data_IF_976200033353
#
_entry.id   IF_976200033353
#
_cell.length_a   1.000
_cell.length_b   1.000
_cell.length_c   1.000
_cell.angle_alpha   90.00
_cell.angle_beta   90.00
_cell.angle_gamma   90.00
#
_symmetry.space_group_name_H-M   'P 1'
#
loop_
_entity.id
_entity.type
_entity.pdbx_description
1 polymer ?
#
# COMPACT_ATOMS: atom_id res chain seq x y z
N UNK A 1 -20.82 -16.57 -9.12
CA UNK A 1 -21.46 -15.29 -9.31
C UNK A 1 -20.43 -13.69 -9.81
N UNK A 2 -19.14 -13.71 -9.52
CA UNK A 2 -18.61 -12.95 -10.25
C UNK A 2 -18.04 -13.41 -11.78
N UNK A 3 -17.72 -14.79 -12.04
CA UNK A 3 -17.51 -15.41 -13.32
C UNK A 3 -18.42 -15.00 -14.15
N UNK A 4 -19.52 -15.28 -13.97
CA UNK A 4 -20.78 -15.03 -14.48
C UNK A 4 -20.57 -13.87 -15.15
N UNK A 5 -20.64 -12.88 -14.08
CA UNK A 5 -21.00 -10.98 -14.23
C UNK A 5 -20.21 -11.00 -15.38
N UNK A 6 -18.42 -11.47 -15.33
CA UNK A 6 -18.03 -11.01 -16.03
C UNK A 6 -17.93 -11.63 -17.24
N UNK A 7 -18.15 -12.27 -17.45
CA UNK A 7 -18.64 -13.50 -18.69
C UNK A 7 -19.64 -12.66 -19.24
N UNK A 8 -20.76 -12.16 -18.97
CA UNK A 8 -21.95 -11.18 -19.23
C UNK A 8 -21.36 -9.77 -19.85
N UNK A 9 -20.14 -9.17 -19.96
CA UNK A 9 -19.47 -7.85 -19.78
C UNK A 9 -19.54 -7.12 -18.79
N UNK A 10 -19.82 -7.72 -17.90
CA UNK A 10 -19.57 -6.44 -16.78
C UNK A 10 -18.15 -6.28 -16.63
N UNK A 11 -18.19 -4.90 -16.42
CA UNK A 11 -16.65 -4.16 -16.24
C UNK A 11 -16.61 -4.16 -14.65
N UNK A 12 -14.72 -4.95 -14.26
CA UNK A 12 -14.23 -5.32 -13.07
C UNK A 12 -14.12 -3.65 -12.63
N UNK A 13 -13.41 -2.67 -13.08
CA UNK A 13 -13.17 -1.68 -11.56
C UNK A 13 -14.22 -1.01 -11.94
N UNK A 14 -15.64 -0.95 -11.63
CA UNK A 14 -16.74 -0.64 -11.31
C UNK A 14 -16.43 -0.16 -9.62
N UNK A 15 -16.56 1.03 -9.42
CA UNK A 15 -16.71 2.01 -7.89
C UNK A 15 -18.45 1.67 -7.91
N UNK A 16 -18.42 2.06 -6.38
CA UNK A 16 -19.47 2.38 -5.43
C UNK A 16 -19.82 3.53 -5.61
N UNK A 17 -20.90 4.20 -6.48
CA UNK A 17 -21.07 5.46 -6.50
C UNK A 17 -21.66 6.47 -5.16
N UNK A 18 -21.44 5.78 -3.97
CA UNK A 18 -21.51 6.75 -2.57
C UNK A 18 -20.17 7.07 -2.40
N UNK A 19 -19.10 5.81 -2.38
CA UNK A 19 -17.78 6.14 -1.76
C UNK A 19 -16.74 6.28 -2.84
N UNK A 20 -16.95 5.89 -4.16
CA UNK A 20 -15.99 5.16 -4.66
C UNK A 20 -15.24 3.95 -4.69
N UNK A 21 -15.21 3.27 -3.72
CA UNK A 21 -14.47 1.83 -3.34
C UNK A 21 -14.47 1.09 -4.90
N UNK A 22 -13.66 0.31 -4.97
CA UNK A 22 -13.83 -0.02 -6.25
C UNK A 22 -14.02 -1.88 -5.57
N UNK A 23 -14.29 -2.84 -6.42
CA UNK A 23 -14.67 -4.37 -5.94
C UNK A 23 -13.39 -4.45 -5.08
N UNK A 24 -12.46 -4.16 -5.00
CA UNK A 24 -11.48 -4.80 -3.90
C UNK A 24 -11.47 -3.97 -3.03
N UNK A 25 -11.75 -2.81 -2.85
CA UNK A 25 -12.29 -2.24 -1.73
C UNK A 25 -12.96 -2.80 -0.89
N UNK A 26 -13.86 -3.13 -1.29
CA UNK A 26 -15.49 -3.96 -0.73
C UNK A 26 -14.86 -5.44 -0.12
N UNK A 27 -14.36 -6.36 -1.03
CA UNK A 27 -13.71 -7.10 -0.66
C UNK A 27 -12.64 -7.10 0.61
N UNK A 28 -11.71 -6.51 0.58
CA UNK A 28 -11.06 -6.23 1.96
C UNK A 28 -12.33 -5.42 2.91
N UNK A 29 -12.93 -5.01 2.90
CA UNK A 29 -13.90 -4.35 3.65
C UNK A 29 -14.70 -5.60 4.60
N UNK A 30 -15.66 -5.94 3.29
CA UNK A 30 -16.78 -7.21 4.15
C UNK A 30 -16.34 -8.24 4.26
N UNK A 31 -14.80 -8.90 3.08
CA UNK A 31 -14.36 -10.14 3.65
C UNK A 31 -13.76 -9.85 5.67
N UNK A 32 -13.96 -11.37 6.32
CA UNK A 32 -12.91 -11.11 7.43
C UNK A 32 -11.56 -12.01 7.08
N UNK A 33 -11.21 -11.99 8.01
CA UNK A 33 -8.98 -12.27 7.50
C UNK A 33 -8.93 -14.13 7.21
N UNK A 34 -9.94 -14.63 7.67
CA UNK A 34 -10.02 -16.17 8.49
C UNK A 34 -10.61 -16.45 6.77
N UNK A 35 -11.21 -15.74 6.12
CA UNK A 35 -11.83 -16.11 4.54
C UNK A 35 -10.70 -15.82 3.47
N UNK A 36 -9.49 -15.73 3.98
CA UNK A 36 -7.99 -15.92 3.42
C UNK A 36 -8.59 -16.13 1.72
N UNK A 37 -8.59 -17.38 1.75
CA UNK A 37 -9.19 -18.81 0.88
C UNK A 37 -10.00 -18.09 -0.18
N UNK A 38 -11.21 -17.72 0.25
CA UNK A 38 -12.09 -16.95 -0.59
C UNK A 38 -11.53 -15.42 -1.37
N UNK A 39 -11.28 -14.59 -0.39
CA UNK A 39 -10.55 -12.90 -0.91
C UNK A 39 -9.28 -13.44 -1.90
N UNK A 40 -8.03 -14.68 -1.50
CA UNK A 40 -7.53 -14.98 -2.60
C UNK A 40 -8.39 -15.63 -4.49
N UNK A 41 -9.23 -16.31 -4.15
CA UNK A 41 -10.23 -16.95 -5.32
C UNK A 41 -10.51 -15.57 -6.10
N UNK A 42 -10.97 -14.62 -5.15
CA UNK A 42 -11.71 -13.01 -5.61
C UNK A 42 -10.78 -11.96 -6.93
N UNK A 43 -9.38 -12.11 -5.41
CA UNK A 43 -8.25 -11.51 -5.90
C UNK A 43 -8.03 -11.97 -7.67
N UNK A 44 -7.78 -13.09 -8.07
CA UNK A 44 -7.25 -14.05 -9.00
C UNK A 44 -8.16 -13.55 -9.98
N UNK A 45 -9.71 -13.77 -9.81
CA UNK A 45 -10.78 -14.04 -10.65
C UNK A 45 -10.47 -11.99 -11.42
N UNK A 46 -10.31 -11.54 -10.13
CA UNK A 46 -10.41 -9.87 -10.79
C UNK A 46 -9.27 -9.34 -11.38
N UNK A 47 -7.92 -9.85 -11.22
CA UNK A 47 -7.17 -9.81 -11.67
C UNK A 47 -6.69 -10.28 -13.33
N UNK A 48 -7.23 -11.77 -13.40
CA UNK A 48 -7.83 -12.25 -14.70
C UNK A 48 -8.93 -11.31 -15.47
N UNK A 49 -9.34 -10.82 -15.35
CA UNK A 49 -10.49 -9.64 -15.88
C UNK A 49 -9.54 -8.27 -16.23
N UNK A 50 -8.80 -8.09 -15.53
CA UNK A 50 -7.59 -6.78 -15.67
C UNK A 50 -8.29 -5.65 -14.72
N UNK A 51 -8.93 -5.89 -13.24
CA UNK A 51 -8.86 -4.98 -12.49
C UNK A 51 -7.28 -4.42 -11.59
N UNK A 52 -7.64 -3.41 -11.79
CA UNK A 52 -6.67 -2.23 -11.28
C UNK A 52 -6.53 -2.91 -9.52
N UNK A 53 -5.41 -2.40 -9.19
CA UNK A 53 -5.17 -3.00 -7.44
C UNK A 53 -4.69 -1.77 -6.72
N UNK A 54 -4.77 -0.37 -7.68
CA UNK A 54 -4.25 0.88 -7.07
C UNK A 54 -5.23 2.03 -7.55
N UNK A 55 -6.72 0.89 -7.61
CA UNK A 55 -8.06 1.84 -7.81
C UNK A 55 -7.99 3.25 -6.37
N UNK A 56 -7.99 4.31 -6.43
CA UNK A 56 -8.50 5.22 -5.04
C UNK A 56 -9.63 5.26 -4.96
N UNK A 57 -10.31 5.31 -4.04
CA UNK A 57 -11.96 5.72 -3.55
C UNK A 57 -12.07 7.31 -3.81
N UNK A 58 -13.10 7.80 -3.36
CA UNK A 58 -13.17 8.97 -3.49
C UNK A 58 -12.36 9.70 -2.33
N UNK A 59 -12.26 8.91 -1.12
CA UNK A 59 -11.08 9.79 -1.16
C UNK A 59 -9.27 9.25 -1.16
N UNK A 60 -8.77 10.58 -1.01
CA UNK A 60 -7.95 10.68 -1.72
C UNK A 60 -6.94 9.75 -0.75
N UNK A 61 -5.43 9.04 -1.96
CA UNK A 61 -4.95 8.02 -1.42
C UNK A 61 -5.79 6.65 -0.65
N UNK A 62 -6.89 6.63 -0.35
CA UNK A 62 -7.23 5.03 0.19
C UNK A 62 -7.39 4.45 -1.42
N UNK A 63 -6.00 3.29 -1.17
CA UNK A 63 -6.61 2.13 -2.12
C UNK A 63 -6.69 0.99 -1.12
N UNK A 64 -7.17 -0.46 -2.06
CA UNK A 64 -7.36 -1.07 -1.49
C UNK A 64 -6.36 -1.94 -0.92
N UNK A 65 -4.78 -1.43 -0.72
CA UNK A 65 -3.51 -1.88 0.37
C UNK A 65 -4.16 -1.24 1.05
N UNK A 66 -3.84 0.35 1.12
CA UNK A 66 -3.99 1.33 2.54
C UNK A 66 -5.36 0.73 3.41
N UNK A 67 -6.46 0.49 2.76
CA UNK A 67 -7.73 0.00 3.27
C UNK A 67 -7.68 -1.11 4.48
N UNK A 68 -6.50 -2.64 3.52
CA UNK A 68 -6.20 -3.42 4.42
C UNK A 68 -5.64 -3.64 5.62
N UNK A 69 -4.73 -2.15 5.30
CA UNK A 69 -3.30 -1.93 6.34
C UNK A 69 -3.93 -0.99 7.52
N UNK A 70 -5.02 -0.34 7.59
CA UNK A 70 -6.14 0.82 7.66
C UNK A 70 -6.81 -0.31 8.95
N UNK A 71 -6.77 -1.14 8.45
CA UNK A 71 -8.52 -2.03 9.21
C UNK A 71 -7.88 -3.81 9.44
N UNK A 72 -6.37 -3.22 9.89
CA UNK A 72 -5.54 -4.46 10.72
C UNK A 72 -5.77 -6.19 9.89
N UNK A 73 -6.19 -6.03 8.32
CA UNK A 73 -6.08 -7.55 8.18
C UNK A 73 -4.45 -7.87 7.02
N UNK A 74 -3.79 -8.23 8.24
CA UNK A 74 -2.65 -8.34 7.69
C UNK A 74 -2.13 -9.71 6.70
N UNK A 75 -2.91 -10.45 6.35
CA UNK A 75 -2.95 -11.58 5.56
C UNK A 75 -3.19 -10.92 3.92
N UNK A 76 -4.55 -10.24 4.13
CA UNK A 76 -5.26 -9.59 2.98
C UNK A 76 -4.14 -8.38 2.22
N UNK A 77 -3.67 -7.25 3.36
CA UNK A 77 -2.51 -6.88 2.71
C UNK A 77 -0.82 -7.37 2.27
N UNK A 78 -0.54 -8.60 2.75
CA UNK A 78 0.45 -9.02 2.31
C UNK A 78 0.18 -10.03 0.89
N UNK A 79 -1.38 -10.49 0.57
CA UNK A 79 -1.51 -11.17 -0.95
C UNK A 79 -2.04 -9.71 -1.79
N UNK A 80 -2.12 -8.68 -1.43
CA UNK A 80 -2.18 -7.60 -2.13
C UNK A 80 -0.82 -7.19 -2.48
N UNK A 81 -0.19 -6.86 -1.97
CA UNK A 81 1.19 -7.26 -2.26
C UNK A 81 2.15 -7.83 -3.05
N UNK A 82 1.98 -9.01 -2.60
CA UNK A 82 2.29 -10.60 -3.65
C UNK A 82 1.66 -10.04 -5.18
N UNK A 83 0.59 -9.96 -5.18
CA UNK A 83 -0.17 -9.64 -6.38
C UNK A 83 0.55 -8.50 -7.33
N UNK A 84 1.26 -7.70 -6.74
CA UNK A 84 2.00 -6.63 -7.09
C UNK A 84 0.92 -4.84 -6.88
N UNK A 85 0.40 -4.86 -5.79
CA UNK A 85 -0.19 -3.34 -5.60
C UNK A 85 1.05 -2.73 -5.22
N UNK A 86 1.07 -1.25 -5.38
CA UNK A 86 2.02 -0.52 -5.48
C UNK A 86 2.00 -0.11 -3.81
N UNK A 87 3.08 -0.15 -3.07
CA UNK A 87 2.94 0.03 -2.16
C UNK A 87 2.70 1.85 -1.52
N UNK A 88 3.01 2.34 -2.82
CA UNK A 88 3.12 3.93 -2.84
C UNK A 88 2.20 4.57 -2.89
N UNK A 89 0.96 4.16 -3.27
CA UNK A 89 -0.17 4.86 -3.88
C UNK A 89 -1.00 4.96 -2.57
N UNK A 90 -0.99 4.63 -1.56
CA UNK A 90 -1.74 4.75 0.10
C UNK A 90 -1.24 5.66 0.47
N UNK A 91 -0.88 6.81 0.57
CA UNK A 91 -0.93 8.09 1.21
C UNK A 91 -2.11 8.94 2.06
N UNK A 92 -2.99 8.94 2.74
CA UNK A 92 -3.48 9.92 2.99
C UNK A 92 -3.03 11.74 3.27
N UNK A 93 -3.08 12.44 2.16
CA UNK A 93 -1.73 13.58 1.94
C UNK A 93 -1.88 14.53 3.23
N UNK A 94 -3.62 14.12 3.61
CA UNK A 94 -3.61 15.16 4.81
C UNK A 94 -3.15 15.26 6.70
N UNK A 95 -2.74 13.64 6.74
CA UNK A 95 -2.45 13.80 7.73
C UNK A 95 -0.87 12.49 7.60
N UNK A 96 -0.30 12.55 6.65
CA UNK A 96 0.95 12.53 6.31
C UNK A 96 1.00 10.41 6.57
N UNK A 97 0.01 9.71 6.70
CA UNK A 97 -0.25 8.80 7.11
C UNK A 97 0.08 7.50 5.68
N UNK A 98 1.04 6.78 5.19
CA UNK A 98 1.23 5.96 5.07
C UNK A 98 0.99 4.80 5.06
N UNK A 99 1.50 3.79 4.15
CA UNK A 99 1.46 2.55 3.93
C UNK A 99 2.45 1.46 5.06
N UNK A 100 3.89 2.21 4.85
CA UNK A 100 4.47 2.04 5.25
C UNK A 100 4.28 2.34 6.88
N UNK A 101 3.73 3.43 7.22
CA UNK A 101 3.51 4.01 9.04
C UNK A 101 2.37 2.95 9.43
N UNK A 102 1.60 3.01 8.45
CA UNK A 102 0.76 1.94 9.27
C UNK A 102 0.87 0.28 9.21
N UNK A 103 1.89 -0.07 8.25
CA UNK A 103 2.63 -1.73 8.56
C UNK A 103 3.55 -1.47 10.06
N UNK A 104 4.34 -0.11 10.09
CA UNK A 104 5.43 -0.02 11.45
C UNK A 104 4.31 -0.23 13.06
N UNK A 105 2.89 0.57 12.77
CA UNK A 105 2.47 0.50 13.83
C UNK A 105 1.40 -0.66 14.10
N UNK A 106 1.28 -1.73 13.20
CA UNK A 106 0.78 -3.07 13.12
C UNK A 106 1.44 -3.98 13.93
N UNK A 107 3.02 -3.85 14.12
CA UNK A 107 4.44 -4.52 14.88
C UNK A 107 4.53 -5.45 13.57
N UNK A 108 4.39 -5.68 12.47
CA UNK A 108 4.58 -6.69 12.09
C UNK A 108 5.66 -6.68 11.20
N UNK A 109 6.56 -7.23 11.50
CA UNK A 109 7.85 -7.45 11.04
C UNK A 109 8.11 -7.49 8.96
N UNK A 110 7.51 -8.96 9.28
CA UNK A 110 7.10 -9.16 7.94
C UNK A 110 6.68 -8.45 6.80
N UNK A 111 5.47 -7.61 7.11
CA UNK A 111 5.07 -6.85 6.26
C UNK A 111 5.82 -5.53 6.07
N UNK A 112 6.31 -5.10 7.29
CA UNK A 112 7.59 -3.61 6.84
C UNK A 112 8.25 -4.38 6.09
N UNK A 113 9.28 -5.42 5.99
CA UNK A 113 10.27 -5.64 5.17
C UNK A 113 9.19 -5.99 3.69
N UNK A 114 8.11 -6.91 3.98
CA UNK A 114 7.83 -6.92 2.18
C UNK A 114 7.40 -5.84 2.00
N UNK A 115 6.80 -4.55 2.17
CA UNK A 115 6.66 -3.17 2.11
C UNK A 115 7.70 -2.69 1.11
N UNK A 116 9.06 -3.16 1.99
CA UNK A 116 10.54 -2.35 1.38
C UNK A 116 10.81 -3.24 0.62
N UNK A 117 10.78 -4.81 0.52
CA UNK A 117 11.25 -5.09 -0.95
C UNK A 117 10.10 -5.02 -2.26
N UNK A 118 9.14 -4.12 -1.74
CA UNK A 118 8.11 -4.00 -3.04
C UNK A 118 8.50 -2.81 -3.53
N UNK A 119 9.60 -2.04 -3.08
CA UNK A 119 9.76 -0.98 -3.63
C UNK A 119 9.05 0.40 -3.24
N UNK A 120 9.19 0.17 -1.48
CA UNK A 120 8.53 1.61 -1.50
C UNK A 120 9.89 2.53 -0.65
N UNK A 121 9.16 4.27 -1.63
CA UNK A 121 10.07 4.74 -1.22
C UNK A 121 10.28 5.89 0.09
N UNK A 122 11.49 5.17 0.54
CA UNK A 122 11.83 5.62 2.14
C UNK A 122 12.05 7.62 1.86
N UNK A 123 12.25 7.40 0.91
CA UNK A 123 12.52 9.31 0.54
C UNK A 123 10.99 10.36 0.35
N UNK A 124 9.98 9.41 -0.14
CA UNK A 124 8.82 10.10 -0.21
C UNK A 124 8.65 11.05 1.13
N UNK A 125 8.48 12.16 0.85
CA UNK A 125 8.37 13.54 1.52
C UNK A 125 7.02 14.01 1.13
N UNK A 126 5.96 14.25 2.65
CA UNK A 126 4.60 13.85 2.56
C UNK A 126 4.70 15.56 1.90
N UNK A 127 3.00 15.94 1.11
CA UNK A 127 2.65 17.18 0.44
C UNK A 127 3.34 18.00 1.45
N UNK A 128 2.50 17.91 3.00
CA UNK A 128 3.03 19.45 3.62
C UNK A 128 4.16 20.02 3.91
N UNK A 129 5.37 18.64 3.66
CA UNK A 129 6.78 18.86 3.63
C UNK A 129 7.71 19.70 2.20
N UNK A 130 6.48 20.14 1.27
CA UNK A 130 6.94 20.45 0.00
C UNK A 130 7.66 21.99 0.72
N UNK A 131 9.21 22.08 0.82
CA UNK A 131 9.53 23.21 1.29
C UNK A 131 9.36 23.96 -0.27
N UNK A 132 9.34 25.34 -0.78
CA UNK A 132 9.57 25.67 -2.21
C UNK A 132 10.89 25.55 -2.30
N UNK A 133 11.58 25.34 -3.84
CA UNK A 133 12.70 25.48 -3.73
C UNK A 133 13.53 26.17 -3.09
N UNK A 134 13.47 27.69 -3.35
CA UNK A 134 13.28 29.06 -2.38
C UNK A 134 14.70 28.49 -0.99
N UNK A 135 13.81 27.58 -0.25
CA UNK A 135 13.98 27.55 1.18
C UNK A 135 14.77 26.39 1.64
N UNK A 136 15.20 25.58 0.71
CA UNK A 136 15.97 24.11 0.62
C UNK A 136 17.03 24.65 0.77
N UNK A 137 17.79 25.76 1.55
CA UNK A 137 19.02 25.90 1.85
C UNK A 137 19.16 27.07 3.14
N UNK A 138 17.90 27.02 3.75
CA UNK A 138 17.94 27.38 5.50
C UNK A 138 17.54 27.04 6.27
N UNK A 139 17.56 25.76 6.32
CA UNK A 139 16.73 25.04 7.50
C UNK A 139 17.63 23.38 7.58
N UNK A 140 17.81 23.40 8.56
CA UNK A 140 18.92 21.99 8.82
C UNK A 140 17.60 20.74 9.08
N UNK A 141 17.12 19.85 8.44
CA UNK A 141 16.48 18.40 8.92
C UNK A 141 17.97 17.42 9.84
N UNK A 142 18.45 18.16 10.65
CA UNK A 142 19.43 16.93 11.48
C UNK A 142 19.36 16.01 11.79
N UNK A 143 17.99 15.26 12.34
CA UNK A 143 17.74 14.37 12.79
C UNK A 143 17.29 13.00 12.15
N UNK A 144 16.51 13.44 10.96
CA UNK A 144 15.33 13.00 10.43
C UNK A 144 16.13 12.37 9.29
N UNK A 145 17.28 12.76 8.53
CA UNK A 145 18.22 12.71 7.32
C UNK A 145 19.18 11.77 7.94
N UNK A 146 19.74 12.36 9.23
CA UNK A 146 20.92 11.28 9.87
C UNK A 146 19.99 9.83 10.09
N UNK A 147 19.10 9.47 10.49
CA UNK A 147 18.28 8.35 10.76
C UNK A 147 17.98 7.95 9.42
N UNK A 148 17.61 8.49 8.89
CA UNK A 148 17.13 7.87 7.29
C UNK A 148 18.68 7.20 6.57
N UNK A 149 19.96 8.11 6.92
CA UNK A 149 21.28 7.97 6.04
C UNK A 149 22.04 6.87 6.86
N UNK A 150 21.64 6.82 8.00
CA UNK A 150 22.32 5.44 9.21
C UNK A 150 21.81 4.44 8.92
N UNK A 151 20.26 4.29 8.36
CA UNK A 151 19.28 2.52 8.18
C UNK A 151 19.50 2.30 6.88
N UNK A 152 19.59 3.51 5.75
CA UNK A 152 20.07 2.82 4.59
C UNK A 152 21.66 2.30 4.76
N UNK A 153 22.69 2.96 5.18
CA UNK A 153 24.10 2.45 5.39
C UNK A 153 23.90 1.38 5.68
N UNK A 154 23.04 1.01 6.64
CA UNK A 154 23.06 -0.21 7.90
C UNK A 154 22.44 -1.60 6.71
N UNK A 155 21.80 -1.43 6.24
CA UNK A 155 20.84 -2.20 5.01
C UNK A 155 21.87 -2.97 3.79
N UNK A 156 22.27 -1.88 3.71
CA UNK A 156 22.97 -1.78 2.31
C UNK A 156 24.64 -2.88 3.17
N UNK A 157 25.25 -2.55 4.48
CA UNK A 157 26.23 -3.19 5.17
C UNK A 157 25.50 -4.69 5.40
N UNK A 158 24.38 -4.77 5.55
CA UNK A 158 23.51 -6.38 6.03
C UNK A 158 23.71 -7.06 5.20
N UNK A 159 23.30 -6.53 4.07
CA UNK A 159 23.11 -7.48 2.34
C UNK A 159 24.66 -7.81 1.96
N UNK A 160 25.22 -6.70 2.07
CA UNK A 160 26.48 -7.51 1.34
C UNK A 160 27.44 -8.86 2.72
N UNK A 161 27.16 -8.80 3.81
CA UNK A 161 27.51 -9.28 4.93
C UNK A 161 26.63 -10.99 4.75
N UNK A 162 25.86 -11.22 3.83
CA UNK A 162 24.81 -12.00 3.31
C UNK A 162 25.30 -13.12 2.46
N UNK A 163 26.32 -11.70 1.55
CA UNK A 163 26.88 -12.73 0.32
C UNK A 163 28.17 -13.13 0.22
N UNK A 164 28.41 -13.28 1.46
CA UNK A 164 30.24 -13.09 1.62
C UNK A 164 30.17 -14.18 2.25
#
# INVERSE_FOLDING_TARGET
MLREFFKRGGDVNITNGVSGSSLLHEAVVELQEENLDVFRTMLKILLSHGCEMNCESFTEGDTPLFRALLTNKMLFAEELIREGSDVNSGNMYTCDIDNMWLAKCSKNLSLVQMIFYAGYDMQRTPLSCTVPEHFRGSAPPDNMEKWCSQAALKAELECESVLS
#
